data_IF_076958543931
#
_entry.id   IF_076958543931
#
_cell.length_a   1.000
_cell.length_b   1.000
_cell.length_c   1.000
_cell.angle_alpha   90.00
_cell.angle_beta   90.00
_cell.angle_gamma   90.00
#
_symmetry.space_group_name_H-M   'P 1'
#
loop_
_entity.id
_entity.type
_entity.pdbx_description
1 polymer ?
#
# COMPACT_ATOMS: atom_id res chain seq x y z
N UNK A 1 -26.03 20.96 -15.85
CA UNK A 1 -25.90 22.93 -14.86
C UNK A 1 -25.91 22.29 -13.45
N UNK A 2 -24.82 23.07 -12.91
CA UNK A 2 -24.42 22.94 -11.66
C UNK A 2 -25.04 23.87 -10.42
N UNK A 3 -25.43 23.77 -9.54
CA UNK A 3 -25.67 24.56 -8.50
C UNK A 3 -25.30 24.51 -7.10
N UNK A 4 -24.56 25.94 -6.86
CA UNK A 4 -24.08 25.60 -5.31
C UNK A 4 -24.45 26.85 -4.44
N UNK A 5 -23.80 26.67 -3.12
CA UNK A 5 -24.38 28.00 -2.29
C UNK A 5 -24.47 29.06 -2.84
N UNK A 6 -23.44 29.46 -4.38
CA UNK A 6 -23.59 31.29 -4.71
C UNK A 6 -25.01 31.23 -5.82
N UNK A 7 -25.84 30.03 -5.48
CA UNK A 7 -27.10 30.06 -6.48
C UNK A 7 -28.03 30.23 -5.37
N UNK A 8 -28.27 30.48 -3.90
CA UNK A 8 -28.86 30.58 -2.86
C UNK A 8 -29.39 32.04 -3.42
N UNK A 9 -30.86 32.18 -3.24
CA UNK A 9 -31.49 33.60 -3.23
C UNK A 9 -31.36 34.73 -2.49
N UNK A 10 -30.71 34.00 -1.17
CA UNK A 10 -30.09 34.55 0.42
C UNK A 10 -29.26 33.53 0.88
N UNK A 11 -28.73 34.36 1.55
CA UNK A 11 -27.74 33.03 2.87
C UNK A 11 -28.47 32.73 4.02
N UNK A 12 -28.27 31.67 4.23
CA UNK A 12 -28.59 30.47 5.09
C UNK A 12 -28.89 31.60 6.52
N UNK A 13 -29.94 31.94 7.02
CA UNK A 13 -29.97 32.69 8.38
C UNK A 13 -29.53 31.62 9.72
N UNK A 14 -28.68 32.13 10.70
CA UNK A 14 -28.32 31.30 11.80
C UNK A 14 -29.51 30.64 12.54
N UNK A 15 -29.32 29.73 12.61
CA UNK A 15 -30.33 28.94 13.77
C UNK A 15 -30.90 30.08 14.62
N UNK A 16 -31.99 29.79 15.50
CA UNK A 16 -32.78 30.26 16.81
C UNK A 16 -32.21 29.25 17.45
N UNK A 17 -32.16 29.36 18.71
CA UNK A 17 -31.65 28.62 20.21
C UNK A 17 -32.77 27.37 19.95
N UNK A 18 -33.86 27.17 19.61
CA UNK A 18 -34.75 25.96 19.45
C UNK A 18 -34.66 25.55 18.57
N UNK A 19 -34.28 26.16 17.26
CA UNK A 19 -33.97 24.98 16.07
C UNK A 19 -32.40 24.57 16.27
N UNK A 20 -31.72 25.03 16.78
CA UNK A 20 -30.56 24.84 17.41
C UNK A 20 -30.40 23.21 18.21
N UNK A 21 -31.19 23.17 19.43
CA UNK A 21 -31.68 22.35 20.35
C UNK A 21 -32.68 21.51 19.92
N UNK A 22 -33.29 21.61 19.21
CA UNK A 22 -33.49 20.15 17.62
C UNK A 22 -32.93 19.80 17.01
N UNK A 23 -32.26 20.14 16.41
CA UNK A 23 -31.16 19.55 15.53
C UNK A 23 -30.05 18.84 16.04
N UNK A 24 -29.48 19.28 17.08
CA UNK A 24 -28.37 18.81 18.38
C UNK A 24 -29.01 17.55 18.74
N UNK A 25 -30.70 17.17 18.83
CA UNK A 25 -31.18 16.27 19.82
C UNK A 25 -31.03 15.31 18.11
N UNK A 26 -31.43 15.63 17.20
CA UNK A 26 -32.14 14.93 16.03
C UNK A 26 -29.89 14.09 15.84
N UNK A 27 -29.09 14.73 15.62
CA UNK A 27 -27.90 14.13 15.45
C UNK A 27 -26.78 13.94 16.49
N UNK A 28 -27.59 13.43 18.21
CA UNK A 28 -26.94 13.75 19.07
C UNK A 28 -25.96 12.35 18.83
N UNK A 29 -26.53 11.19 18.34
CA UNK A 29 -24.84 10.47 18.13
C UNK A 29 -23.71 10.86 17.74
N UNK A 30 -23.54 11.76 16.84
CA UNK A 30 -22.56 12.39 16.26
C UNK A 30 -21.57 13.21 17.01
N UNK A 31 -22.76 13.72 18.35
CA UNK A 31 -21.74 14.47 18.98
C UNK A 31 -22.00 13.57 20.72
N UNK A 32 -21.83 12.35 21.12
CA UNK A 32 -21.73 11.05 22.08
C UNK A 32 -20.38 10.62 21.75
N UNK A 33 -19.65 10.81 22.82
CA UNK A 33 -18.31 9.88 23.10
C UNK A 33 -18.49 8.38 22.74
N UNK A 34 -17.93 7.88 22.02
CA UNK A 34 -18.09 6.19 22.16
C UNK A 34 -17.96 6.03 23.29
N UNK A 35 -18.41 4.49 23.66
CA UNK A 35 -17.89 3.21 24.42
C UNK A 35 -16.69 3.15 25.13
N UNK A 36 -15.83 3.35 25.89
CA UNK A 36 -14.67 3.19 26.28
C UNK A 36 -14.58 2.13 27.55
N UNK A 37 -14.03 1.39 26.30
CA UNK A 37 -13.44 -0.36 27.87
C UNK A 37 -11.70 0.37 28.13
N UNK A 38 -11.70 0.20 29.82
CA UNK A 38 -10.56 0.53 29.79
C UNK A 38 -9.95 -0.84 30.59
N UNK A 39 -8.66 -0.68 29.63
CA UNK A 39 -8.18 -2.47 29.56
C UNK A 39 -6.32 -2.33 30.18
N UNK A 40 -6.48 -3.54 30.79
CA UNK A 40 -4.81 -3.47 31.12
C UNK A 40 -4.35 -4.60 30.05
N UNK A 41 -3.20 -4.61 30.08
CA UNK A 41 -3.15 -5.67 29.52
C UNK A 41 -1.13 -6.12 29.75
N UNK A 42 -0.68 -7.11 29.24
CA UNK A 42 1.17 -7.51 28.92
C UNK A 42 1.21 -7.66 27.41
N UNK A 43 2.05 -7.53 27.13
CA UNK A 43 2.63 -7.93 26.24
C UNK A 43 3.68 -8.42 25.74
N UNK A 44 4.39 -9.24 25.30
CA UNK A 44 5.69 -9.78 24.54
C UNK A 44 5.97 -9.72 23.32
N UNK A 45 6.53 -9.32 23.05
CA UNK A 45 6.80 -8.74 21.24
C UNK A 45 8.36 -8.58 21.08
N UNK A 46 8.47 -9.43 19.79
CA UNK A 46 9.77 -9.52 19.52
C UNK A 46 10.19 -8.02 19.31
N UNK A 47 9.66 -6.77 19.09
CA UNK A 47 10.55 -5.73 19.02
C UNK A 47 11.02 -5.32 20.50
N UNK A 48 10.73 -6.07 21.43
CA UNK A 48 10.81 -5.43 22.66
C UNK A 48 12.10 -6.18 23.03
N UNK A 49 12.20 -7.62 22.37
CA UNK A 49 13.21 -7.92 23.08
C UNK A 49 14.91 -8.20 21.89
N UNK A 50 14.12 -7.54 20.52
CA UNK A 50 15.58 -7.29 19.37
C UNK A 50 17.23 -6.88 19.98
N UNK A 51 16.59 -5.74 20.82
CA UNK A 51 18.12 -4.88 21.13
C UNK A 51 18.62 -5.64 22.51
N UNK A 52 17.93 -7.17 23.37
CA UNK A 52 18.99 -7.54 24.01
C UNK A 52 19.50 -8.48 23.12
N UNK A 53 19.27 -9.10 21.90
CA UNK A 53 19.41 -10.79 21.38
C UNK A 53 20.95 -10.32 20.78
N UNK A 54 21.87 -11.30 21.21
CA UNK A 54 23.00 -11.35 20.20
C UNK A 54 22.62 -11.62 19.00
N UNK A 55 23.25 -11.12 18.20
CA UNK A 55 23.62 -12.03 17.09
C UNK A 55 24.86 -12.01 16.82
N UNK A 56 25.69 -13.54 16.13
CA UNK A 56 27.28 -13.49 16.10
C UNK A 56 27.59 -12.74 14.47
N UNK A 57 28.38 -12.64 14.19
CA UNK A 57 29.24 -12.46 12.87
C UNK A 57 28.61 -13.25 12.14
N UNK A 58 29.13 -14.72 13.01
CA UNK A 58 29.35 -15.53 11.77
C UNK A 58 27.66 -15.89 11.44
N UNK A 59 27.11 -15.54 11.89
CA UNK A 59 25.36 -15.80 11.40
C UNK A 59 24.92 -14.96 10.70
N UNK A 60 25.96 -13.47 10.97
CA UNK A 60 25.43 -12.67 10.02
C UNK A 60 25.67 -12.99 8.52
N UNK A 61 27.47 -13.49 8.53
CA UNK A 61 28.32 -13.66 7.17
C UNK A 61 27.30 -15.46 6.58
N UNK A 62 26.92 -15.74 7.28
CA UNK A 62 26.10 -16.95 6.96
C UNK A 62 25.06 -16.52 6.12
N UNK A 63 24.16 -15.83 6.26
CA UNK A 63 22.85 -15.44 6.23
C UNK A 63 22.99 -15.01 4.71
N UNK A 64 24.32 -13.51 4.35
CA UNK A 64 24.82 -13.26 3.32
C UNK A 64 25.19 -13.83 2.28
N UNK A 65 26.19 -15.08 2.59
CA UNK A 65 26.25 -15.87 1.95
C UNK A 65 25.25 -17.21 1.25
N UNK A 66 24.40 -17.57 1.81
CA UNK A 66 23.30 -17.82 1.60
C UNK A 66 22.30 -17.26 0.71
N UNK A 67 22.00 -15.80 0.72
CA UNK A 67 21.43 -14.87 -0.32
C UNK A 67 22.42 -14.02 -1.13
N UNK A 68 23.50 -15.16 -1.86
CA UNK A 68 24.76 -14.22 -2.49
C UNK A 68 24.19 -13.54 -4.07
N UNK A 69 22.80 -14.19 -4.81
CA UNK A 69 22.37 -13.99 -5.60
C UNK A 69 21.58 -12.33 -5.55
N UNK A 70 21.20 -12.35 -3.91
CA UNK A 70 20.43 -11.29 -3.61
C UNK A 70 21.46 -9.90 -3.55
N UNK A 71 22.69 -10.08 -3.34
CA UNK A 71 24.15 -8.80 -2.61
C UNK A 71 24.27 -9.36 -4.14
N UNK A 72 24.59 -9.88 -4.56
CA UNK A 72 26.13 -9.68 -5.62
C UNK A 72 25.13 -10.39 -7.20
N UNK A 73 24.50 -9.03 -7.97
CA UNK A 73 23.87 -9.23 -9.06
C UNK A 73 24.95 -9.12 -10.33
N UNK A 74 25.18 -10.08 -10.96
CA UNK A 74 26.59 -10.02 -11.83
C UNK A 74 25.81 -8.99 -12.93
N UNK A 75 26.85 -8.33 -13.67
CA UNK A 75 26.56 -7.52 -15.05
C UNK A 75 25.63 -8.48 -15.74
N UNK A 76 24.43 -8.33 -16.97
CA UNK A 76 23.73 -8.50 -17.05
C UNK A 76 23.67 -7.28 -18.73
N UNK A 77 22.98 -8.00 -19.90
CA UNK A 77 23.17 -7.60 -21.26
C UNK A 77 21.44 -7.36 -21.69
N UNK A 78 20.82 -6.74 -21.72
CA UNK A 78 19.56 -6.73 -22.63
C UNK A 78 19.94 -6.90 -24.14
N UNK A 79 19.47 -8.17 -24.75
CA UNK A 79 20.16 -8.63 -26.15
C UNK A 79 18.80 -9.32 -26.96
N UNK A 80 19.27 -8.72 -28.42
CA UNK A 80 18.34 -9.01 -29.27
C UNK A 80 19.38 -10.62 -30.18
N UNK A 81 18.66 -10.97 -30.68
CA UNK A 81 18.91 -12.12 -31.31
C UNK A 81 18.51 -12.35 -33.05
N UNK A 82 19.05 -11.97 -34.49
CA UNK A 82 18.55 -12.33 -35.45
C UNK A 82 19.35 -13.39 -35.96
N UNK A 83 18.08 -14.78 -36.21
CA UNK A 83 19.05 -15.87 -36.82
C UNK A 83 18.80 -15.58 -38.24
N UNK A 84 19.77 -16.46 -39.04
CA UNK A 84 19.74 -16.74 -40.36
C UNK A 84 19.86 -17.96 -40.74
N UNK A 85 19.46 -18.11 -42.40
CA UNK A 85 19.62 -19.71 -42.73
C UNK A 85 20.89 -19.96 -42.73
N UNK A 86 21.96 -18.71 -43.00
CA UNK A 86 23.66 -19.48 -43.30
C UNK A 86 24.45 -18.13 -42.91
N UNK A 87 25.75 -18.70 -42.33
CA UNK A 87 26.66 -17.92 -41.92
C UNK A 87 27.24 -16.73 -43.13
N UNK A 88 26.90 -16.98 -44.92
CA UNK A 88 26.89 -16.17 -45.59
C UNK A 88 25.97 -15.25 -45.43
N UNK A 89 24.99 -14.89 -45.36
CA UNK A 89 23.85 -14.25 -45.49
C UNK A 89 24.04 -13.76 -43.58
N UNK A 90 24.09 -14.06 -43.06
CA UNK A 90 24.41 -13.41 -41.53
C UNK A 90 25.67 -12.25 -41.53
N UNK A 91 26.89 -12.87 -42.67
CA UNK A 91 27.93 -12.08 -42.45
C UNK A 91 27.66 -11.09 -43.61
N UNK A 92 26.72 -10.91 -44.59
CA UNK A 92 26.23 -9.93 -45.50
C UNK A 92 25.69 -8.87 -44.49
N UNK A 93 24.69 -9.09 -43.76
CA UNK A 93 24.07 -8.44 -43.43
C UNK A 93 24.46 -7.84 -42.08
N UNK A 94 25.75 -7.89 -41.23
CA UNK A 94 26.50 -7.72 -40.33
C UNK A 94 27.26 -6.47 -41.41
N UNK A 95 28.20 -6.87 -42.34
CA UNK A 95 28.73 -6.11 -43.27
C UNK A 95 27.58 -4.53 -43.44
N UNK A 96 26.45 -4.98 -44.01
CA UNK A 96 25.65 -3.79 -44.12
C UNK A 96 25.53 -3.16 -43.09
N UNK A 97 25.36 -3.57 -41.85
CA UNK A 97 25.42 -2.52 -40.78
C UNK A 97 26.89 -1.65 -39.90
N UNK A 98 27.73 -2.27 -40.42
CA UNK A 98 29.46 -1.81 -40.37
C UNK A 98 28.91 -0.45 -40.93
N UNK A 99 28.71 -0.80 -42.55
CA UNK A 99 28.84 0.72 -43.09
C UNK A 99 27.44 1.35 -43.34
N UNK A 100 26.64 1.56 -42.04
CA UNK A 100 24.75 2.55 -41.82
C UNK A 100 24.56 2.22 -43.09
N UNK A 101 24.35 1.03 -43.69
CA UNK A 101 23.53 1.13 -45.39
C UNK A 101 21.88 0.83 -44.75
N UNK A 102 22.14 -0.55 -43.52
CA UNK A 102 21.18 -0.40 -42.59
C UNK A 102 21.25 -0.90 -41.70
N UNK A 103 20.26 -0.48 -40.70
CA UNK A 103 19.87 -0.54 -39.22
C UNK A 103 19.25 -2.15 -38.95
N UNK A 104 19.85 -2.59 -37.71
CA UNK A 104 19.57 -4.05 -36.86
C UNK A 104 18.03 -3.83 -37.37
N UNK A 105 17.32 -2.69 -36.98
CA UNK A 105 15.67 -3.10 -36.94
C UNK A 105 15.22 -3.06 -38.10
N UNK A 106 15.89 -2.18 -38.97
CA UNK A 106 15.59 -2.29 -40.22
C UNK A 106 15.47 -3.75 -41.31
N UNK A 107 16.64 -4.54 -41.01
CA UNK A 107 16.82 -6.02 -40.79
C UNK A 107 15.65 -6.84 -40.17
N UNK A 108 15.40 -6.78 -39.58
CA UNK A 108 14.28 -7.46 -38.39
C UNK A 108 12.85 -7.61 -39.09
N UNK A 109 12.76 -6.00 -39.73
CA UNK A 109 11.31 -5.36 -40.01
C UNK A 109 11.48 -6.19 -41.62
N UNK A 110 12.23 -5.84 -42.34
CA UNK A 110 12.29 -6.28 -43.74
C UNK A 110 12.35 -7.76 -43.58
N UNK A 111 12.45 -9.06 -43.12
CA UNK A 111 12.15 -9.96 -42.31
C UNK A 111 11.02 -10.15 -41.98
N UNK A 112 9.94 -9.04 -41.89
CA UNK A 112 8.32 -9.65 -41.27
C UNK A 112 8.46 -9.67 -39.92
N UNK A 113 9.57 -9.77 -38.91
CA UNK A 113 9.52 -10.03 -37.43
C UNK A 113 9.53 -8.75 -36.80
N UNK A 114 9.03 -8.36 -35.69
CA UNK A 114 8.43 -7.16 -34.65
C UNK A 114 10.38 -7.42 -33.98
N UNK A 115 10.44 -6.38 -33.39
CA UNK A 115 11.67 -6.33 -32.58
C UNK A 115 11.29 -6.84 -31.22
N UNK A 116 10.19 -7.40 -31.07
CA UNK A 116 9.92 -8.04 -29.81
C UNK A 116 9.89 -9.82 -29.76
N UNK A 117 10.17 -9.76 -31.20
CA UNK A 117 10.17 -11.40 -31.61
C UNK A 117 11.47 -11.96 -31.57
N UNK A 118 12.55 -10.99 -31.87
CA UNK A 118 14.18 -11.01 -31.41
C UNK A 118 15.03 -10.73 -30.14
N UNK A 119 13.82 -9.78 -29.16
CA UNK A 119 14.58 -9.92 -28.03
C UNK A 119 14.52 -11.27 -26.66
N UNK A 120 15.57 -11.42 -26.43
CA UNK A 120 15.75 -12.05 -25.11
C UNK A 120 16.03 -11.74 -23.91
N UNK A 121 15.35 -10.61 -23.80
CA UNK A 121 15.56 -10.00 -22.19
C UNK A 121 17.05 -9.89 -21.92
N UNK A 122 17.07 -9.49 -20.23
CA UNK A 122 18.23 -9.92 -20.01
C UNK A 122 19.22 -11.13 -19.86
N UNK A 123 20.20 -11.03 -19.95
CA UNK A 123 20.98 -12.68 -20.15
C UNK A 123 22.64 -11.99 -19.26
N UNK A 124 23.41 -13.11 -19.11
CA UNK A 124 24.38 -13.31 -18.41
C UNK A 124 25.16 -13.61 -19.89
N UNK A 125 26.43 -13.47 -19.07
CA UNK A 125 27.46 -13.92 -20.53
C UNK A 125 27.12 -15.18 -20.37
N UNK A 126 27.10 -16.33 -19.86
CA UNK A 126 27.07 -17.80 -19.61
C UNK A 126 26.30 -18.17 -20.19
N UNK A 127 24.94 -17.83 -20.31
CA UNK A 127 23.65 -17.82 -21.30
C UNK A 127 23.66 -17.67 -22.83
N UNK A 128 24.25 -16.69 -23.01
CA UNK A 128 24.64 -16.31 -24.29
C UNK A 128 25.52 -17.27 -25.16
N UNK A 129 26.41 -18.08 -24.52
CA UNK A 129 27.32 -19.45 -24.74
C UNK A 129 28.24 -18.55 -25.39
N UNK A 130 28.21 -19.24 -27.23
CA UNK A 130 29.57 -18.59 -27.96
C UNK A 130 29.40 -17.23 -27.91
N UNK A 131 28.42 -16.76 -28.37
CA UNK A 131 28.17 -15.26 -27.96
C UNK A 131 28.10 -14.69 -27.08
N UNK A 132 28.63 -14.83 -25.79
CA UNK A 132 28.72 -14.33 -24.58
C UNK A 132 29.41 -13.47 -24.56
N UNK A 133 31.30 -13.60 -25.05
CA UNK A 133 32.50 -12.88 -24.83
C UNK A 133 32.40 -11.47 -25.44
N UNK A 134 31.78 -11.98 -26.88
CA UNK A 134 31.52 -10.55 -27.65
C UNK A 134 30.64 -9.60 -27.37
N UNK A 135 29.57 -10.44 -26.89
CA UNK A 135 28.46 -9.50 -26.11
C UNK A 135 28.89 -8.46 -25.29
N UNK A 136 29.33 -9.08 -24.34
CA UNK A 136 29.48 -8.46 -23.33
C UNK A 136 31.12 -7.33 -23.26
N UNK A 137 32.10 -7.28 -24.49
CA UNK A 137 32.91 -6.85 -24.98
C UNK A 137 31.89 -5.77 -25.63
N UNK A 138 30.71 -5.49 -26.23
CA UNK A 138 30.49 -4.65 -27.14
C UNK A 138 29.34 -3.60 -26.43
N UNK A 139 29.67 -2.25 -27.25
CA UNK A 139 28.94 -1.16 -26.54
C UNK A 139 27.75 -1.67 -27.18
N UNK A 140 26.78 -0.47 -26.30
CA UNK A 140 25.16 -0.26 -26.56
C UNK A 140 24.97 0.04 -28.34
N UNK A 141 23.79 -0.93 -28.65
CA UNK A 141 23.48 -0.36 -29.87
C UNK A 141 24.68 -1.52 -30.94
N UNK A 142 26.01 -1.73 -30.55
CA UNK A 142 26.54 -2.38 -31.02
C UNK A 142 26.07 -3.91 -31.54
N UNK A 143 26.08 -4.15 -32.61
CA UNK A 143 25.97 -5.73 -33.21
C UNK A 143 27.36 -6.60 -33.63
N UNK A 144 27.13 -8.17 -32.94
CA UNK A 144 28.35 -8.60 -32.77
C UNK A 144 27.93 -9.70 -33.22
N UNK A 145 28.78 -10.67 -34.21
CA UNK A 145 28.68 -11.77 -34.72
C UNK A 145 29.51 -12.00 -36.08
N UNK A 146 28.57 -13.25 -37.18
CA UNK A 146 27.51 -14.21 -36.64
C UNK A 146 28.27 -15.08 -35.75
N UNK A 147 27.58 -15.77 -34.44
CA UNK A 147 27.72 -17.03 -33.93
C UNK A 147 26.77 -18.15 -34.43
N UNK A 148 27.36 -19.23 -34.20
CA UNK A 148 26.13 -20.73 -34.06
C UNK A 148 25.40 -20.59 -33.10
N UNK A 149 24.23 -20.53 -33.44
CA UNK A 149 22.77 -21.04 -32.48
C UNK A 149 22.23 -22.57 -33.02
N UNK A 150 21.42 -22.45 -32.22
CA UNK A 150 20.88 -23.80 -31.86
C UNK A 150 19.48 -23.60 -33.22
N UNK A 151 19.62 -22.23 -33.64
CA UNK A 151 18.06 -22.05 -34.93
C UNK A 151 19.51 -21.53 -35.96
N UNK A 152 20.33 -21.71 -36.04
CA UNK A 152 21.44 -21.22 -36.97
C UNK A 152 22.08 -19.83 -36.45
N UNK A 153 23.05 -19.51 -37.37
CA UNK A 153 23.92 -18.38 -37.45
C UNK A 153 23.26 -17.18 -37.01
N UNK A 154 23.65 -16.44 -36.16
CA UNK A 154 22.82 -14.86 -35.78
C UNK A 154 23.54 -14.24 -35.21
N UNK A 155 22.87 -13.34 -35.64
CA UNK A 155 23.79 -11.25 -35.08
C UNK A 155 23.16 -11.21 -33.41
N UNK A 156 23.51 -10.87 -32.60
CA UNK A 156 23.20 -10.04 -31.18
C UNK A 156 23.59 -8.82 -31.62
N UNK A 157 22.59 -7.66 -31.10
CA UNK A 157 22.24 -6.12 -30.77
C UNK A 157 22.49 -6.47 -29.20
N UNK A 158 23.24 -5.52 -29.02
CA UNK A 158 23.31 -5.16 -27.16
C UNK A 158 22.02 -3.80 -26.54
N UNK A 159 20.63 -3.92 -26.56
CA UNK A 159 20.08 -3.14 -26.13
C UNK A 159 20.24 -2.27 -24.87
N UNK A 160 21.13 -2.82 -23.64
CA UNK A 160 21.15 -2.49 -22.95
C UNK A 160 21.99 -2.57 -21.53
N UNK A 161 23.11 -2.12 -20.80
CA UNK A 161 23.99 -2.36 -20.35
C UNK A 161 23.63 -2.70 -19.00
N UNK A 162 23.13 -3.77 -17.95
CA UNK A 162 22.96 -4.16 -16.70
C UNK A 162 24.47 -3.94 -16.08
N UNK A 163 24.71 -3.30 -15.29
CA UNK A 163 26.15 -3.34 -14.59
C UNK A 163 26.14 -4.09 -13.00
N UNK A 164 26.77 -5.15 -13.14
CA UNK A 164 27.09 -5.28 -11.75
C UNK A 164 26.72 -4.71 -10.48
N UNK A 165 25.62 -5.23 -9.72
CA UNK A 165 25.70 -4.41 -8.37
C UNK A 165 26.25 -5.46 -7.21
N UNK A 166 27.05 -4.98 -6.40
CA UNK A 166 27.46 -5.81 -5.53
C UNK A 166 27.45 -5.13 -3.80
N UNK A 167 26.50 -5.42 -3.08
CA UNK A 167 25.88 -4.90 -2.13
C UNK A 167 27.36 -5.54 -0.51
N UNK A 168 28.30 -5.28 -0.34
CA UNK A 168 29.04 -5.62 0.70
C UNK A 168 28.55 -6.36 1.39
N UNK A 169 29.09 -7.18 2.24
CA UNK A 169 28.68 -7.92 3.72
C UNK A 169 28.72 -6.74 4.77
N UNK A 170 29.44 -5.94 5.06
CA UNK A 170 29.21 -4.51 5.74
C UNK A 170 28.16 -3.80 5.59
N UNK A 171 27.81 -3.63 4.27
CA UNK A 171 27.04 -2.76 3.78
C UNK A 171 25.35 -3.27 4.36
N UNK A 172 25.43 -4.63 3.64
CA UNK A 172 24.15 -5.88 4.42
C UNK A 172 23.92 -6.32 5.60
N UNK A 173 25.12 -6.36 6.83
CA UNK A 173 25.03 -6.11 7.87
C UNK A 173 24.37 -5.88 8.76
N UNK A 174 23.48 -4.62 8.46
CA UNK A 174 22.88 -4.21 9.68
C UNK A 174 21.82 -4.71 9.19
N UNK A 175 20.93 -4.47 8.16
CA UNK A 175 19.08 -5.50 7.76
C UNK A 175 19.73 -6.72 8.21
N UNK A 176 20.42 -7.72 7.52
CA UNK A 176 20.84 -8.85 8.30
C UNK A 176 20.70 -9.18 10.04
N UNK A 177 21.59 -8.27 10.60
CA UNK A 177 21.20 -8.06 11.92
C UNK A 177 19.38 -8.29 12.87
N UNK A 178 19.53 -7.35 12.32
CA UNK A 178 17.71 -7.06 12.42
C UNK A 178 17.06 -8.20 11.92
N UNK A 179 17.05 -8.88 11.03
CA UNK A 179 16.48 -9.93 10.79
C UNK A 179 16.95 -10.88 11.62
N UNK A 180 17.87 -11.29 11.65
CA UNK A 180 18.44 -12.66 12.78
C UNK A 180 17.76 -12.61 14.13
N UNK A 181 18.12 -11.29 14.35
CA UNK A 181 17.84 -10.75 16.11
C UNK A 181 15.83 -10.88 16.27
N UNK A 182 15.16 -10.78 15.00
CA UNK A 182 14.01 -10.47 15.05
C UNK A 182 13.61 -12.19 15.02
N UNK A 183 14.25 -13.09 14.43
CA UNK A 183 13.90 -14.72 14.26
C UNK A 183 14.44 -15.47 15.87
N UNK A 184 15.72 -14.75 16.38
CA UNK A 184 15.87 -15.07 17.76
C UNK A 184 14.68 -14.92 18.25
N UNK A 185 14.24 -13.28 18.94
CA UNK A 185 13.67 -13.04 19.44
C UNK A 185 12.16 -14.08 19.73
N UNK A 186 11.23 -14.18 18.48
CA UNK A 186 10.58 -14.99 18.57
C UNK A 186 10.52 -16.41 18.65
N UNK A 187 11.43 -16.94 18.75
CA UNK A 187 11.88 -18.60 18.77
C UNK A 187 11.79 -18.43 20.80
N UNK A 188 12.47 -17.28 21.32
CA UNK A 188 12.64 -17.20 22.66
C UNK A 188 11.36 -16.78 23.27
N UNK A 189 10.69 -16.54 22.54
CA UNK A 189 9.29 -15.95 22.99
C UNK A 189 8.16 -16.93 22.81
N UNK A 190 8.32 -18.06 22.11
CA UNK A 190 8.05 -19.31 21.76
C UNK A 190 8.41 -20.30 22.61
N UNK A 191 9.43 -19.87 23.48
CA UNK A 191 9.99 -20.86 24.09
C UNK A 191 9.31 -20.93 25.77
N UNK A 192 8.72 -19.12 25.91
CA UNK A 192 8.07 -18.51 27.14
C UNK A 192 6.73 -18.98 26.92
N UNK A 193 5.98 -19.09 25.81
CA UNK A 193 4.68 -19.25 25.91
C UNK A 193 4.28 -20.28 26.78
N UNK A 194 4.64 -21.54 26.73
CA UNK A 194 3.91 -22.86 27.61
C UNK A 194 4.01 -22.17 29.24
N UNK A 195 5.22 -21.44 29.79
CA UNK A 195 5.57 -21.01 31.03
C UNK A 195 4.57 -19.85 31.30
N UNK A 196 4.02 -19.43 30.62
CA UNK A 196 3.57 -17.92 30.79
C UNK A 196 1.41 -18.52 30.72
N UNK A 197 1.43 -19.54 29.57
CA UNK A 197 -0.26 -20.48 29.52
C UNK A 197 -0.26 -21.20 30.93
N UNK A 198 0.79 -21.64 31.23
CA UNK A 198 0.63 -22.34 32.49
C UNK A 198 0.23 -21.28 33.60
N UNK A 199 0.97 -20.41 33.85
CA UNK A 199 0.83 -19.26 34.94
C UNK A 199 -0.62 -18.34 34.61
N UNK A 200 -0.87 -18.09 33.67
CA UNK A 200 -2.56 -17.95 33.52
C UNK A 200 -3.24 -18.66 34.22
N UNK A 201 -3.29 -20.38 33.46
CA UNK A 201 -4.10 -21.16 34.36
C UNK A 201 -3.65 -21.88 35.27
N UNK A 202 -2.89 -21.35 36.26
CA UNK A 202 -2.69 -21.05 37.68
C UNK A 202 -2.91 -20.07 38.29
N UNK A 203 -3.88 -19.01 37.36
CA UNK A 203 -4.88 -17.91 37.95
C UNK A 203 -4.02 -16.39 38.18
N UNK A 204 -2.69 -16.45 37.56
CA UNK A 204 -1.72 -15.44 37.81
C UNK A 204 -2.42 -14.33 37.26
N UNK A 205 -2.38 -12.91 37.71
CA UNK A 205 -2.65 -11.90 37.45
C UNK A 205 -1.73 -11.35 36.18
N UNK A 206 -2.16 -10.04 35.69
CA UNK A 206 -0.80 -9.16 34.66
C UNK A 206 0.04 -8.53 35.37
N UNK A 207 -0.05 -8.86 36.61
CA UNK A 207 0.40 -7.86 37.28
C UNK A 207 1.88 -8.49 37.92
N UNK A 208 1.03 -10.22 37.99
CA UNK A 208 2.06 -11.06 38.69
C UNK A 208 2.92 -11.61 37.45
N UNK A 209 2.12 -11.83 35.87
CA UNK A 209 2.99 -11.94 35.01
C UNK A 209 3.88 -11.24 34.46
N UNK A 210 3.47 -9.50 34.48
CA UNK A 210 4.90 -8.66 34.37
C UNK A 210 5.96 -8.63 35.07
N UNK A 211 6.04 -9.40 36.56
CA UNK A 211 6.74 -9.27 37.38
C UNK A 211 7.67 -10.92 37.61
N UNK A 212 6.95 -11.69 37.05
CA UNK A 212 7.50 -13.17 36.54
C UNK A 212 8.29 -13.20 35.21
N UNK A 213 8.00 -13.12 34.01
CA UNK A 213 8.06 -12.88 32.78
C UNK A 213 8.63 -11.40 32.32
N UNK A 214 9.26 -11.24 31.61
CA UNK A 214 9.29 -10.57 30.07
C UNK A 214 8.33 -9.51 29.69
N UNK A 215 7.00 -10.19 29.93
CA UNK A 215 6.23 -9.18 29.36
C UNK A 215 6.01 -7.44 30.11
N UNK A 216 5.74 -6.74 29.63
CA UNK A 216 5.15 -5.33 30.04
C UNK A 216 3.58 -5.03 30.21
N UNK A 217 3.39 -4.65 31.46
CA UNK A 217 2.19 -4.12 31.52
C UNK A 217 1.84 -2.86 30.92
N UNK A 218 0.68 -2.50 30.41
CA UNK A 218 0.11 -1.29 29.84
C UNK A 218 -1.27 -1.17 30.12
N UNK A 219 -1.48 -0.13 30.05
CA UNK A 219 -3.32 0.68 30.21
C UNK A 219 -3.73 0.73 28.99
N UNK A 220 -4.94 0.83 28.48
CA UNK A 220 -5.46 1.69 27.22
C UNK A 220 -7.17 1.83 27.34
N UNK A 221 -7.32 3.41 27.32
CA UNK A 221 -8.99 3.84 27.11
C UNK A 221 -9.26 2.85 25.60
N UNK A 222 -9.50 2.06 25.32
CA UNK A 222 -10.11 1.41 24.17
C UNK A 222 -11.24 1.92 23.37
N UNK A 223 -11.36 2.11 22.24
CA UNK A 223 -12.56 2.00 21.57
C UNK A 223 -12.66 1.63 20.00
N UNK A 224 -13.36 1.64 18.98
CA UNK A 224 -13.04 0.65 17.96
C UNK A 224 -12.10 1.82 16.97
N UNK A 225 -11.74 2.98 16.79
CA UNK A 225 -11.32 3.92 16.26
C UNK A 225 -9.52 3.60 16.63
N UNK A 226 -9.25 3.32 18.16
CA UNK A 226 -8.14 3.13 18.46
C UNK A 226 -7.26 2.07 17.82
N UNK A 227 -6.15 2.87 17.13
CA UNK A 227 -4.58 2.04 16.24
C UNK A 227 -3.36 2.13 16.30
N UNK A 228 -3.29 2.57 17.35
CA UNK A 228 -1.90 2.56 18.32
C UNK A 228 -1.65 1.60 18.81
N UNK A 229 0.00 1.05 18.95
CA UNK A 229 0.39 -0.10 19.78
C UNK A 229 -0.28 -1.00 19.65
N UNK A 230 -1.02 -1.69 20.43
CA UNK A 230 -1.21 -2.94 20.27
C UNK A 230 -3.05 -3.11 19.81
N UNK A 231 -2.86 -1.84 19.91
CA UNK A 231 -4.23 -1.77 19.74
C UNK A 231 -4.61 -1.69 17.65
N UNK A 232 -3.31 -1.79 17.09
CA UNK A 232 -3.39 -1.61 15.66
C UNK A 232 -3.50 -3.03 15.27
N UNK A 233 -3.49 -4.29 15.96
CA UNK A 233 -3.45 -6.00 14.87
C UNK A 233 -4.56 -6.20 15.80
N UNK A 234 -5.64 -6.60 14.74
CA UNK A 234 -6.59 -7.10 14.56
C UNK A 234 -6.86 -8.47 15.71
N UNK A 235 -6.41 -9.04 16.14
CA UNK A 235 -6.00 -10.10 17.25
C UNK A 235 -6.61 -9.14 18.44
N UNK A 236 -6.27 -8.02 18.81
CA UNK A 236 -5.73 -7.00 19.79
C UNK A 236 -7.76 -6.70 19.94
N UNK A 237 -8.01 -6.09 18.63
CA UNK A 237 -9.24 -5.02 18.40
C UNK A 237 -10.36 -6.63 18.93
N UNK A 238 -10.46 -7.70 18.30
CA UNK A 238 -11.22 -8.61 18.53
C UNK A 238 -11.26 -8.81 20.11
N UNK A 239 -9.88 -9.41 21.17
CA UNK A 239 -9.95 -9.54 22.38
C UNK A 239 -10.87 -8.49 22.75
N UNK A 240 -10.43 -6.99 22.78
CA UNK A 240 -10.79 -6.09 23.33
C UNK A 240 -12.56 -5.94 23.04
N UNK A 241 -12.58 -6.15 21.75
CA UNK A 241 -14.37 -6.14 21.40
C UNK A 241 -15.28 -6.72 22.60
N UNK A 242 -14.40 -8.03 22.88
CA UNK A 242 -15.21 -9.14 23.55
C UNK A 242 -15.23 -9.49 24.51
N UNK A 243 -13.82 -8.77 25.61
CA UNK A 243 -13.47 -8.64 26.55
C UNK A 243 -14.94 -8.45 27.86
N UNK A 244 -15.25 -9.00 28.89
CA UNK A 244 -16.17 -8.73 29.70
C UNK A 244 -15.23 -8.90 31.21
N UNK A 245 -16.17 -7.95 32.09
CA UNK A 245 -15.31 -7.71 33.40
C UNK A 245 -15.21 -9.23 34.31
N UNK A 246 -15.55 -10.37 34.03
CA UNK A 246 -15.73 -12.05 35.18
C UNK A 246 -14.86 -12.66 33.93
N UNK A 247 -14.46 -12.18 32.59
CA UNK A 247 -12.97 -12.99 31.53
C UNK A 247 -11.97 -12.98 32.31
N UNK A 248 -11.28 -14.36 32.31
CA UNK A 248 -10.35 -14.78 32.88
C UNK A 248 -9.26 -14.05 31.46
N UNK A 249 -8.39 -13.81 31.45
CA UNK A 249 -7.14 -13.49 30.80
C UNK A 249 -6.43 -14.23 30.00
N UNK A 250 -6.48 -14.19 28.74
CA UNK A 250 -6.12 -15.66 28.16
C UNK A 250 -4.52 -14.68 27.16
N UNK A 251 -3.57 -15.80 26.56
CA UNK A 251 -2.89 -16.08 26.02
C UNK A 251 -3.26 -15.63 24.59
N UNK A 252 -2.39 -14.42 23.92
CA UNK A 252 -3.18 -14.51 22.30
C UNK A 252 -1.93 -14.07 21.59
N UNK A 253 -1.99 -14.98 20.25
CA UNK A 253 -0.81 -14.78 19.75
C UNK A 253 -0.59 -13.41 18.47
N UNK A 254 0.00 -12.85 17.93
CA UNK A 254 -0.16 -11.93 17.28
C UNK A 254 1.01 -12.60 15.98
N UNK A 255 0.67 -11.83 14.91
CA UNK A 255 0.97 -12.71 13.14
C UNK A 255 2.30 -12.42 13.36
N UNK A 256 3.03 -11.22 14.13
CA UNK A 256 4.98 -10.89 14.06
C UNK A 256 5.04 -12.38 15.16
N UNK A 257 4.94 -12.64 15.77
CA UNK A 257 5.51 -13.67 16.39
C UNK A 257 5.20 -13.27 17.92
N UNK A 258 4.68 -12.19 18.48
CA UNK A 258 4.16 -11.54 19.75
C UNK A 258 2.96 -12.43 20.49
N UNK A 259 3.11 -12.00 21.85
CA UNK A 259 1.91 -12.81 22.52
C UNK A 259 1.68 -11.91 23.35
N UNK A 260 -0.22 -11.54 23.92
CA UNK A 260 -0.54 -10.43 24.91
C UNK A 260 -1.29 -11.52 25.80
N UNK A 261 -1.78 -10.59 26.33
CA UNK A 261 -3.27 -11.00 27.47
C UNK A 261 -3.87 -10.19 28.04
N UNK A 262 -4.95 -9.98 28.69
CA UNK A 262 -5.95 -8.77 28.39
C UNK A 262 -7.10 -8.76 29.59
N UNK A 263 -7.40 -8.08 30.10
CA UNK A 263 -8.28 -7.59 31.36
C UNK A 263 -8.83 -6.18 31.24
N UNK A 264 -10.68 -6.71 31.60
CA UNK A 264 -11.12 -5.77 31.53
C UNK A 264 -11.02 -4.83 32.55
N UNK A 265 -10.87 -3.84 33.24
CA UNK A 265 -10.92 -3.00 34.18
C UNK A 265 -12.01 -1.79 35.00
N UNK A 266 -12.76 -1.43 33.72
CA UNK A 266 -14.28 -0.95 33.70
C UNK A 266 -14.59 -0.45 32.24
N UNK A 267 -15.79 -0.22 31.87
CA UNK A 267 -16.63 0.88 30.92
C UNK A 267 -17.13 2.16 31.05
N UNK A 268 -16.51 3.22 30.51
CA UNK A 268 -16.99 4.06 30.29
C UNK A 268 -18.17 4.31 29.25
N UNK A 269 -19.16 4.67 29.81
CA UNK A 269 -20.77 4.67 28.54
C UNK A 269 -20.60 5.89 28.05
N UNK A 270 -20.86 5.77 26.87
CA UNK A 270 -21.35 6.98 25.56
C UNK A 270 -21.47 8.10 26.41
N UNK A 271 -21.67 9.25 26.58
CA UNK A 271 -21.24 10.14 26.63
C UNK A 271 -21.66 11.58 26.05
N UNK A 272 -22.93 12.17 25.87
CA UNK A 272 -23.57 12.86 25.09
C UNK A 272 -22.23 14.46 25.42
N UNK A 273 -21.76 14.91 24.55
CA UNK A 273 -21.09 16.41 24.75
C UNK A 273 -22.03 17.56 24.81
N UNK A 274 -22.44 18.12 25.59
CA UNK A 274 -23.15 19.20 26.13
C UNK A 274 -23.30 20.28 24.76
N UNK A 275 -23.98 20.67 24.77
CA UNK A 275 -24.07 21.39 22.97
C UNK A 275 -23.69 22.62 23.50
N UNK A 276 -23.18 23.56 24.44
CA UNK A 276 -22.17 24.37 25.21
C UNK A 276 -20.66 24.29 24.42
N UNK A 277 -20.74 23.01 24.42
CA UNK A 277 -19.25 22.71 23.96
C UNK A 277 -18.78 22.86 22.73
N UNK A 278 -20.09 21.72 21.93
CA UNK A 278 -20.09 21.72 20.56
C UNK A 278 -20.99 22.60 20.24
N UNK A 279 -21.46 23.63 19.75
CA UNK A 279 -22.16 24.49 19.65
C UNK A 279 -21.66 25.00 18.57
N UNK A 280 -20.33 25.72 18.38
CA UNK A 280 -19.83 26.22 17.19
C UNK A 280 -19.98 25.09 15.66
N UNK A 281 -19.57 23.96 15.99
CA UNK A 281 -20.05 22.23 14.77
C UNK A 281 -21.44 21.90 14.75
N UNK A 282 -22.00 22.55 15.92
CA UNK A 282 -23.40 22.04 15.16
C UNK A 282 -24.05 22.81 14.25
N UNK A 283 -23.61 24.22 14.73
CA UNK A 283 -24.05 25.03 13.81
C UNK A 283 -23.71 25.35 12.83
N UNK A 284 -22.49 25.00 12.42
CA UNK A 284 -22.10 24.89 10.99
C UNK A 284 -22.51 23.85 9.96
N UNK A 285 -23.08 22.69 10.89
CA UNK A 285 -23.39 21.11 10.59
C UNK A 285 -25.27 21.54 9.88
N UNK A 286 -25.71 22.52 11.19
CA UNK A 286 -26.92 22.60 10.78
C UNK A 286 -26.63 23.45 9.43
N UNK A 287 -26.12 24.96 9.60
CA UNK A 287 -25.81 25.51 8.53
C UNK A 287 -25.86 25.07 6.86
N UNK A 288 -24.78 23.91 6.75
CA UNK A 288 -24.38 23.10 5.93
C UNK A 288 -25.71 22.20 5.26
N UNK A 289 -26.39 21.68 6.12
CA UNK A 289 -27.63 20.30 6.05
C UNK A 289 -28.73 21.73 5.29
N UNK A 290 -28.74 22.82 6.04
CA UNK A 290 -29.87 23.58 5.58
C UNK A 290 -29.55 24.43 4.27
N UNK A 291 -28.23 24.23 3.65
CA UNK A 291 -27.91 24.82 2.81
C UNK A 291 -28.11 23.77 1.62
N UNK A 292 -27.67 22.43 1.84
CA UNK A 292 -27.93 21.51 1.13
C UNK A 292 -29.19 21.21 0.97
N UNK A 293 -30.45 21.49 1.93
CA UNK A 293 -31.74 21.16 1.45
C UNK A 293 -32.26 22.44 0.99
N UNK A 294 -31.68 23.23 0.96
CA UNK A 294 -32.13 24.83 -0.39
C UNK A 294 -31.83 24.45 -1.19
N UNK A 295 -30.38 24.00 -1.58
CA UNK A 295 -30.23 23.82 -2.85
C UNK A 295 -30.47 22.90 -3.48
N UNK A 296 -31.34 21.36 -2.75
CA UNK A 296 -32.17 20.40 -3.46
C UNK A 296 -33.36 20.37 -3.58
N UNK A 297 -34.01 22.02 -2.59
CA UNK A 297 -35.41 22.32 -3.31
C UNK A 297 -34.98 23.00 -4.47
N UNK A 298 -33.97 23.91 -4.81
CA UNK A 298 -34.14 24.74 -6.17
C UNK A 298 -33.90 23.62 -6.92
N UNK A 299 -32.99 22.56 -6.66
CA UNK A 299 -32.89 21.78 -7.96
C UNK A 299 -33.96 20.64 -8.62
N UNK A 300 -34.57 20.59 -7.11
CA UNK A 300 -35.97 19.97 -7.97
C UNK A 300 -37.24 21.30 -8.42
N UNK A 301 -37.40 22.06 -8.24
CA UNK A 301 -38.08 23.65 -9.10
C UNK A 301 -37.44 23.90 -10.30
N UNK A 302 -36.23 23.71 -10.32
CA UNK A 302 -35.27 23.82 -11.72
C UNK A 302 -35.93 22.78 -12.56
N UNK A 303 -35.31 21.39 -12.14
CA UNK A 303 -35.71 20.60 -12.62
C UNK A 303 -37.31 20.26 -13.49
N UNK A 304 -38.40 20.67 -12.16
CA UNK A 304 -39.72 20.54 -12.88
C UNK A 304 -39.86 21.64 -13.70
N UNK A 305 -39.26 23.06 -13.80
CA UNK A 305 -39.54 23.94 -15.10
C UNK A 305 -39.01 23.63 -16.19
N UNK A 306 -37.97 22.74 -16.02
CA UNK A 306 -37.53 22.20 -17.38
C UNK A 306 -38.21 21.23 -18.37
N UNK A 307 -38.94 21.62 -18.99
CA UNK A 307 -39.88 21.30 -20.18
C UNK A 307 -39.28 21.09 -21.33
N UNK A 308 -39.65 20.05 -22.48
CA UNK A 308 -39.03 20.11 -23.52
C UNK A 308 -38.81 21.15 -24.25
N UNK A 309 -38.83 22.65 -23.95
CA UNK A 309 -39.02 23.29 -24.47
C UNK A 309 -38.10 25.08 -24.07
N UNK A 310 -38.03 24.38 -22.27
CA UNK A 310 -37.26 25.36 -21.80
C UNK A 310 -35.57 25.20 -21.97
N UNK A 311 -34.76 26.42 -22.10
CA UNK A 311 -33.39 25.93 -22.19
C UNK A 311 -33.12 26.17 -20.58
N UNK A 312 -31.92 25.65 -20.42
CA UNK A 312 -30.55 26.18 -18.95
C UNK A 312 -30.75 27.69 -18.68
N UNK A 313 -30.89 28.33 -19.73
CA UNK A 313 -30.30 29.94 -20.43
C UNK A 313 -31.61 30.83 -19.65
N UNK A 314 -32.85 29.80 -20.04
CA UNK A 314 -34.07 30.61 -19.71
C UNK A 314 -34.41 30.40 -17.63
N UNK A 315 -33.44 29.59 -17.28
CA UNK A 315 -34.04 29.63 -15.83
C UNK A 315 -32.42 29.73 -15.18
N UNK A 316 -31.71 31.08 -16.09
CA UNK A 316 -30.57 31.79 -15.61
C UNK A 316 -29.14 30.71 -14.74
N UNK A 317 -29.49 29.08 -15.60
CA UNK A 317 -28.63 28.27 -15.30
C UNK A 317 -27.45 28.22 -16.89
N UNK A 318 -26.05 28.66 -16.01
CA UNK A 318 -24.79 28.15 -16.90
C UNK A 318 -24.62 26.64 -17.14
N UNK A 319 -25.09 26.78 -18.46
CA UNK A 319 -24.78 25.30 -19.07
C UNK A 319 -23.43 25.30 -19.99
N UNK A 320 -23.06 24.03 -19.48
CA UNK A 320 -21.53 23.58 -20.58
C UNK A 320 -21.91 22.63 -21.44
N UNK A 321 -22.28 22.46 -22.67
CA UNK A 321 -21.98 21.26 -23.71
C UNK A 321 -20.93 20.93 -23.95
N UNK A 322 -20.94 19.37 -23.32
CA UNK A 322 -19.55 19.08 -23.91
C UNK A 322 -20.35 17.89 -25.15
N UNK A 323 -19.25 17.63 -26.09
CA UNK A 323 -19.70 16.92 -27.56
C UNK A 323 -18.38 15.94 -27.33
N UNK A 324 -18.74 14.73 -28.28
CA UNK A 324 -17.64 13.98 -28.22
C UNK A 324 -17.21 12.97 -27.24
N UNK A 325 -17.43 12.72 -26.15
CA UNK A 325 -17.30 12.54 -24.93
C UNK A 325 -17.45 10.81 -24.74
N UNK A 326 -16.87 9.99 -24.15
CA UNK A 326 -16.99 8.71 -23.54
C UNK A 326 -17.22 8.38 -22.41
N UNK A 327 -17.76 7.24 -22.41
CA UNK A 327 -18.07 6.95 -20.56
C UNK A 327 -16.87 7.03 -19.92
N UNK A 328 -15.36 7.19 -20.20
CA UNK A 328 -14.32 7.01 -19.34
C UNK A 328 -13.75 8.52 -19.61
N UNK A 329 -13.78 9.50 -20.34
CA UNK A 329 -13.57 10.61 -20.03
C UNK A 329 -13.80 11.86 -18.86
N UNK A 330 -12.97 12.06 -18.36
CA UNK A 330 -12.73 12.91 -17.78
C UNK A 330 -13.46 14.39 -17.44
N UNK A 331 -14.48 14.87 -16.64
CA UNK A 331 -14.94 16.24 -17.28
C UNK A 331 -14.52 16.72 -15.38
N UNK A 332 -13.50 18.03 -15.99
CA UNK A 332 -13.61 19.12 -14.93
C UNK A 332 -14.76 19.23 -14.27
N UNK A 333 -14.79 19.35 -12.98
CA UNK A 333 -15.82 19.93 -12.30
C UNK A 333 -17.31 19.26 -12.35
N UNK A 334 -17.24 17.74 -12.70
CA UNK A 334 -18.34 16.84 -13.06
C UNK A 334 -18.38 15.98 -11.67
N UNK A 335 -19.79 15.86 -11.08
CA UNK A 335 -19.85 14.56 -10.20
C UNK A 335 -19.29 13.18 -11.00
N UNK A 336 -18.56 12.46 -10.06
CA UNK A 336 -18.38 10.90 -10.91
C UNK A 336 -19.57 9.68 -11.40
N UNK A 337 -20.65 10.52 -10.39
CA UNK A 337 -22.00 9.77 -10.26
C UNK A 337 -22.91 10.32 -12.08
N UNK A 338 -22.02 11.15 -12.94
CA UNK A 338 -22.63 11.72 -13.99
C UNK A 338 -21.74 10.90 -15.20
N UNK A 339 -20.57 10.16 -14.60
CA UNK A 339 -20.17 9.60 -15.43
C UNK A 339 -20.42 7.97 -15.71
N UNK A 340 -21.36 7.67 -14.51
CA UNK A 340 -21.65 6.20 -14.68
C UNK A 340 -22.94 5.76 -14.83
N UNK A 341 -23.91 6.92 -15.51
CA UNK A 341 -24.75 6.68 -16.48
C UNK A 341 -25.17 6.16 -17.77
#
# INVERSE_FOLDING_TARGET
ARIDATNLDAAIAAPTETVLQAFYSEILALYTTPEIKQISYVQLTPAQLVDGVEVSVDAIAGLYEARDAEFNKPERRLVDRLAFVDATEASQAKAQIEVDAISFDRLVEDRGLALTDVDMGDLDQVALGAAGVAVFAAELDQVVGPFDTAIGPALFRVNGILKAQATSLEAASGPLRNELALDLARAEIDEQVANIDDLLAAGATLEELAGETEMELQTVDWHSEVSQGLAAYQEFKVAAATVTEDGFPKLIALPDGGVFALRLNGIVPPTPKPLETVREAVVEHWTKTETMAHLRRKGEALSAGLTANASFESLDLRAQTETERTRRDYVEGAPNALITQ
#
